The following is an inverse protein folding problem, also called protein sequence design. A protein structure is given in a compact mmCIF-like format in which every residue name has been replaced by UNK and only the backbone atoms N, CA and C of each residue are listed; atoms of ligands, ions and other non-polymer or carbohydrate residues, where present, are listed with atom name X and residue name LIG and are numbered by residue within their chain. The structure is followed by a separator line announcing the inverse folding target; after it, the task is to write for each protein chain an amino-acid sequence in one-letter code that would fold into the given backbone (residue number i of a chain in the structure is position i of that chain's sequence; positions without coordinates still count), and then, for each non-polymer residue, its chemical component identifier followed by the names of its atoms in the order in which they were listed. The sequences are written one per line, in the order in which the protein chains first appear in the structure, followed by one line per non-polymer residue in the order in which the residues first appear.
data_IF_624268318357
#
_entry.id   IF_624268318357
#
_cell.length_a   1.000
_cell.length_b   1.000
_cell.length_c   1.000
_cell.angle_alpha   90.00
_cell.angle_beta   90.00
_cell.angle_gamma   90.00
#
_symmetry.space_group_name_H-M   'P 1'
#
loop_
_entity.id
_entity.type
_entity.pdbx_description
1 polymer ?
#
# COMPACT_ATOMS: atom_id res chain seq x y z
N UNK A 1 -1.88 -11.97 14.71
CA UNK A 1 -1.65 -11.51 13.07
C UNK A 1 -1.06 -10.41 13.14
N UNK A 2 -0.18 -10.27 12.59
CA UNK A 2 0.71 -8.22 13.04
C UNK A 2 -0.30 -7.43 12.70
N UNK A 3 -0.54 -6.45 13.47
CA UNK A 3 -1.56 -5.34 13.11
C UNK A 3 -0.67 -4.17 12.19
N UNK A 4 -0.38 -4.58 10.82
CA UNK A 4 0.17 -3.56 9.94
C UNK A 4 -0.56 -2.55 9.78
N UNK A 5 -0.24 -0.79 10.07
CA UNK A 5 -0.60 0.35 10.10
C UNK A 5 -1.16 0.26 8.32
N UNK A 6 -2.74 0.38 8.57
CA UNK A 6 -3.68 0.87 7.19
C UNK A 6 -3.57 2.21 7.06
N UNK A 7 -2.16 2.03 5.99
CA UNK A 7 -1.97 3.36 5.00
C UNK A 7 -3.69 3.46 4.11
N UNK A 8 -4.45 4.56 4.12
CA UNK A 8 -5.35 4.74 3.29
C UNK A 8 -4.70 4.78 2.40
N UNK A 9 -4.54 4.69 1.23
CA UNK A 9 -4.47 5.17 -0.28
C UNK A 9 -4.43 6.68 -0.35
N UNK A 10 -5.76 7.46 -0.04
CA UNK A 10 -5.41 8.63 0.20
C UNK A 10 -4.83 9.43 0.76
N UNK A 11 -4.04 8.91 1.72
CA UNK A 11 -2.93 10.18 2.30
C UNK A 11 -1.65 9.93 1.27
N UNK A 12 -0.97 8.90 0.15
CA UNK A 12 -0.23 9.39 -0.40
C UNK A 12 -0.39 10.04 -1.40
N UNK A 13 -1.44 10.64 -1.82
CA UNK A 13 -1.82 11.84 -2.87
C UNK A 13 -1.72 13.00 -1.88
N UNK A 14 -1.62 13.27 -0.81
CA UNK A 14 -1.69 14.28 -0.05
C UNK A 14 0.54 14.78 -0.31
N UNK A 15 0.56 15.72 -0.99
CA UNK A 15 2.14 15.83 -1.07
C UNK A 15 3.13 16.26 -0.44
N UNK A 16 2.53 16.60 0.81
CA UNK A 16 3.53 16.82 1.81
C UNK A 16 3.64 15.22 2.85
N UNK A 17 3.09 14.56 3.25
CA UNK A 17 2.61 13.24 3.53
C UNK A 17 3.96 12.64 2.55
N UNK A 18 3.81 13.27 1.30
CA UNK A 18 4.33 12.12 0.76
C UNK A 18 5.64 12.34 1.08
N UNK A 19 5.64 13.78 0.67
CA UNK A 19 7.47 14.19 0.62
C UNK A 19 7.96 13.66 2.00
N UNK A 20 7.52 13.81 3.42
CA UNK A 20 8.02 13.11 4.17
C UNK A 20 8.23 11.86 4.82
N UNK A 21 6.88 11.11 3.76
CA UNK A 21 7.93 9.87 3.81
C UNK A 21 8.99 9.04 2.94
N UNK A 22 8.73 10.03 1.74
CA UNK A 22 10.25 9.33 1.11
C UNK A 22 11.51 10.53 1.76
N UNK A 23 11.42 11.28 2.50
CA UNK A 23 12.77 11.74 3.32
C UNK A 23 12.53 10.38 4.21
N UNK A 24 11.51 9.60 4.89
CA UNK A 24 11.95 8.96 5.80
C UNK A 24 12.36 7.49 4.99
N UNK A 25 11.90 7.15 3.59
CA UNK A 25 12.37 6.34 3.54
C UNK A 25 13.83 5.81 2.75
N UNK A 26 14.09 7.61 2.14
CA UNK A 26 15.43 8.20 1.76
C UNK A 26 16.40 7.89 2.98
N UNK A 27 16.76 8.42 4.09
CA UNK A 27 17.03 7.60 5.65
C UNK A 27 17.16 6.10 5.66
N UNK A 28 16.09 5.59 5.92
CA UNK A 28 15.96 4.31 6.10
C UNK A 28 16.70 3.84 5.05
N UNK A 29 17.08 3.76 3.46
CA UNK A 29 18.14 3.26 3.13
C UNK A 29 19.38 3.67 3.05
N UNK A 30 19.49 4.65 3.53
CA UNK A 30 21.25 5.05 3.77
C UNK A 30 21.65 4.29 4.87
N UNK A 31 20.30 4.23 5.99
CA UNK A 31 21.34 2.85 7.13
C UNK A 31 21.15 1.67 6.97
N UNK A 32 20.24 0.92 6.27
CA UNK A 32 20.32 0.10 5.71
C UNK A 32 21.25 -0.71 4.66
N UNK A 33 21.39 0.61 3.88
CA UNK A 33 23.47 0.37 3.05
C UNK A 33 24.60 0.28 3.49
N UNK A 34 24.26 1.01 5.02
CA UNK A 34 25.72 1.14 5.84
C UNK A 34 25.83 0.10 6.46
N UNK A 35 24.28 -0.70 6.93
CA UNK A 35 24.46 -2.00 7.72
C UNK A 35 25.17 -3.19 6.71
N UNK A 36 24.83 -3.25 5.24
CA UNK A 36 24.87 -4.15 4.37
C UNK A 36 26.67 -4.22 4.23
N UNK A 37 26.84 -3.09 3.39
CA UNK A 37 28.27 -3.06 3.72
C UNK A 37 29.14 -3.91 5.07
N UNK A 38 28.29 -3.38 6.11
CA UNK A 38 29.54 -3.96 7.38
C UNK A 38 29.27 -4.84 7.42
N UNK A 39 27.29 -5.95 7.31
CA UNK A 39 27.90 -7.41 7.36
C UNK A 39 28.70 -7.96 6.16
N UNK A 40 28.79 -7.34 5.21
CA UNK A 40 29.52 -7.82 4.02
C UNK A 40 31.06 -8.02 4.84
N UNK A 41 31.44 -6.71 5.02
CA UNK A 41 32.91 -6.68 5.56
C UNK A 41 33.04 -7.75 7.10
N UNK A 42 32.00 -7.86 8.18
CA UNK A 42 32.41 -8.68 8.81
C UNK A 42 32.26 -10.51 8.30
N UNK A 43 31.82 -10.78 7.21
CA UNK A 43 31.99 -11.83 6.49
C UNK A 43 33.03 -12.67 6.23
N UNK A 44 34.21 -12.08 6.37
CA UNK A 44 35.31 -12.06 5.83
C UNK A 44 36.45 -12.13 7.46
N UNK A 45 35.94 -11.92 8.70
CA UNK A 45 36.16 -11.88 10.07
C UNK A 45 36.23 -13.51 10.42
N UNK A 46 37.53 -13.64 10.93
CA UNK A 46 37.95 -15.07 11.38
C UNK A 46 36.80 -14.99 12.76
N UNK A 47 36.12 -16.17 12.92
CA UNK A 47 35.45 -16.87 13.70
C UNK A 47 33.86 -16.05 13.15
N UNK A 48 33.81 -15.61 12.29
CA UNK A 48 32.31 -15.63 12.02
C UNK A 48 31.56 -16.12 11.25
N UNK A 49 30.19 -16.20 11.92
CA UNK A 49 28.79 -17.64 11.57
C UNK A 49 28.49 -17.02 10.35
N UNK A 50 28.90 -17.04 9.55
CA UNK A 50 28.76 -17.27 7.97
C UNK A 50 27.44 -17.51 7.99
N UNK A 51 26.59 -18.42 8.35
CA UNK A 51 25.57 -18.90 7.74
C UNK A 51 24.08 -17.64 8.62
N UNK A 52 24.59 -17.38 9.56
CA UNK A 52 23.65 -15.84 9.68
C UNK A 52 23.65 -15.08 9.37
N UNK A 53 25.34 -14.33 9.08
CA UNK A 53 25.53 -13.26 8.46
C UNK A 53 25.07 -13.57 6.82
N UNK A 54 25.07 -14.49 6.10
CA UNK A 54 24.25 -14.91 5.10
C UNK A 54 22.64 -14.49 4.87
N UNK A 55 22.17 -15.08 6.02
CA UNK A 55 20.84 -14.40 5.77
C UNK A 55 20.61 -12.95 6.08
N UNK A 56 21.33 -12.93 7.14
CA UNK A 56 21.27 -10.95 7.27
C UNK A 56 21.58 -9.82 6.17
N UNK A 57 22.64 -10.73 5.03
CA UNK A 57 22.81 -10.05 4.03
C UNK A 57 21.50 -10.21 3.07
N UNK A 58 20.58 -11.79 2.82
CA UNK A 58 19.35 -11.98 2.32
C UNK A 58 18.41 -10.66 2.53
N UNK A 59 18.10 -10.87 3.98
CA UNK A 59 17.28 -10.01 4.49
C UNK A 59 17.69 -8.15 4.01
N UNK A 60 18.45 -7.76 4.30
CA UNK A 60 19.11 -6.64 3.71
C UNK A 60 18.78 -6.36 2.43
N UNK A 61 18.85 -6.89 1.49
CA UNK A 61 18.98 -6.97 0.08
C UNK A 61 17.87 -6.70 -0.19
N UNK A 62 16.71 -7.76 0.13
CA UNK A 62 15.32 -7.72 0.09
C UNK A 62 14.63 -6.23 0.37
N UNK A 63 15.03 -6.37 1.98
CA UNK A 63 14.45 -4.93 2.47
C UNK A 63 15.35 -3.50 1.59
N UNK A 64 16.08 -3.17 1.10
CA UNK A 64 16.59 -2.75 0.42
C UNK A 64 15.94 -2.56 -0.82
N UNK A 65 15.88 -3.58 -1.71
CA UNK A 65 15.06 -3.65 -2.71
C UNK A 65 13.46 -3.00 -2.58
N UNK A 66 12.88 -3.03 -1.69
CA UNK A 66 11.54 -2.56 -0.82
C UNK A 66 11.48 -1.25 -0.76
N UNK A 67 12.46 -0.66 -0.07
CA UNK A 67 12.65 0.65 -0.12
C UNK A 67 13.11 1.10 -1.10
N UNK A 68 13.51 0.77 -2.20
CA UNK A 68 14.48 1.55 -3.21
C UNK A 68 12.83 1.66 -4.49
N UNK A 69 12.05 0.70 -4.51
CA UNK A 69 10.82 0.20 -4.74
C UNK A 69 9.60 1.52 -4.41
N UNK A 70 10.03 2.02 -3.01
CA UNK A 70 8.67 3.03 -2.47
C UNK A 70 9.38 4.08 -2.87
N UNK A 71 10.72 4.18 -2.95
CA UNK A 71 11.53 5.50 -3.44
C UNK A 71 10.75 5.55 -4.71
N UNK A 72 11.09 4.85 -5.23
CA UNK A 72 10.56 5.05 -6.81
C UNK A 72 8.90 6.19 -6.75
N UNK A 73 8.20 5.10 -6.47
CA UNK A 73 6.87 5.65 -6.29
C UNK A 73 6.77 7.02 -5.50
N UNK A 74 7.21 7.09 -4.27
CA UNK A 74 7.03 8.58 -3.64
C UNK A 74 7.83 9.48 -4.52
N UNK A 75 8.55 9.31 -5.86
CA UNK A 75 9.43 10.28 -5.91
C UNK A 75 8.50 10.70 -7.69
N UNK A 76 7.63 9.76 -7.79
CA UNK A 76 7.08 10.01 -9.19
C UNK A 76 5.86 11.37 -8.73
N UNK A 77 6.07 12.31 -9.06
CA UNK A 77 5.35 13.49 -8.65
C UNK A 77 3.89 13.11 -9.66
N UNK A 78 2.78 12.70 -8.54
CA UNK A 78 1.45 12.51 -8.84
C UNK A 78 0.81 14.54 -9.32
N UNK A 79 1.40 14.82 -10.22
CA UNK A 79 0.66 15.98 -10.66
C UNK A 79 -0.77 15.83 -11.26
N UNK A 80 -1.62 16.75 -11.34
CA UNK A 80 -3.05 16.39 -11.49
C UNK A 80 -3.26 16.10 -12.97
N UNK A 81 -1.78 15.95 -13.73
CA UNK A 81 -1.46 16.25 -15.13
C UNK A 81 -0.77 14.85 -15.52
N UNK A 82 -1.02 14.08 -14.31
CA UNK A 82 -0.57 12.45 -15.24
C UNK A 82 -1.47 12.04 -15.60
N UNK A 83 -1.16 11.83 -16.85
CA UNK A 83 -2.00 11.02 -18.18
C UNK A 83 -2.54 9.33 -17.11
N UNK A 84 -3.60 9.02 -17.85
CA UNK A 84 -4.37 8.13 -16.69
C UNK A 84 -3.60 6.34 -17.18
N UNK A 85 -2.49 6.59 -17.93
CA UNK A 85 -1.78 5.19 -18.28
C UNK A 85 -0.83 5.19 -17.19
N UNK A 86 0.07 6.66 -16.95
CA UNK A 86 1.15 6.54 -15.49
C UNK A 86 0.03 6.17 -14.32
N UNK A 87 -1.13 6.79 -13.84
CA UNK A 87 -1.40 6.56 -12.63
C UNK A 87 -2.09 4.65 -12.74
N UNK A 88 -2.17 4.22 -13.74
CA UNK A 88 -2.35 2.39 -13.31
C UNK A 88 -0.96 2.22 -13.86
N UNK A 89 0.10 2.30 -14.28
CA UNK A 89 1.43 1.74 -13.39
C UNK A 89 1.82 1.92 -12.15
N UNK A 90 1.14 3.08 -11.62
CA UNK A 90 1.45 3.42 -10.12
C UNK A 90 0.96 2.65 -9.37
N UNK A 91 -0.54 2.33 -9.67
CA UNK A 91 -1.76 1.07 -8.94
C UNK A 91 -1.05 -0.05 -9.01
N UNK A 92 -0.66 -0.51 -10.10
CA UNK A 92 0.02 -2.06 -10.46
C UNK A 92 1.13 -1.89 -9.19
N UNK A 93 2.38 -0.98 -9.22
CA UNK A 93 3.28 -0.95 -8.49
C UNK A 93 3.31 -0.91 -7.29
N UNK A 94 2.38 -0.16 -6.51
CA UNK A 94 1.65 -0.02 -5.27
C UNK A 94 0.89 -1.59 -4.77
N UNK A 95 0.32 -2.55 -5.79
CA UNK A 95 -0.24 -3.28 -5.49
C UNK A 95 1.22 -4.75 -5.50
N UNK A 96 1.94 -4.36 -6.31
CA UNK A 96 3.00 -5.36 -5.89
C UNK A 96 3.76 -5.19 -5.18
N UNK A 97 4.24 -4.17 -4.55
CA UNK A 97 4.74 -3.98 -3.20
C UNK A 97 4.02 -3.99 -2.06
N UNK A 98 2.77 -4.10 -2.08
CA UNK A 98 1.97 -4.86 -0.95
C UNK A 98 2.15 -6.59 -0.79
N UNK A 99 2.11 -6.63 -2.37
CA UNK A 99 2.52 -8.61 -2.44
C UNK A 99 3.33 -8.63 -1.65
N UNK A 100 4.52 -8.33 -1.62
CA UNK A 100 6.20 -8.51 -1.13
C UNK A 100 5.67 -8.04 0.11
N UNK A 101 5.29 -7.13 1.14
CA UNK A 101 4.95 -6.74 2.58
C UNK A 101 4.06 -7.76 2.75
N UNK A 102 3.08 -8.74 1.92
CA UNK A 102 2.71 -9.83 2.61
C UNK A 102 1.28 -8.90 3.04
N UNK A 103 0.98 -7.42 2.55
CA UNK A 103 0.02 -6.90 3.01
C UNK A 103 -1.10 -7.64 1.96
N UNK A 104 -2.42 -7.23 3.16
CA UNK A 104 -3.59 -7.74 1.88
C UNK A 104 -4.23 -6.81 0.82
N UNK A 105 -4.25 -7.66 -0.33
CA UNK A 105 -4.83 -6.43 -1.99
C UNK A 105 -5.32 -5.53 -1.18
N UNK A 106 -5.30 -4.40 -1.84
CA UNK A 106 -6.14 -3.05 -1.70
C UNK A 106 -6.86 -3.18 -2.89
N UNK A 107 -8.27 -3.81 -2.85
CA UNK A 107 -8.78 -4.17 -4.03
C UNK A 107 -9.32 -2.15 -4.77
N UNK A 108 -8.56 -1.81 -5.49
CA UNK A 108 -8.89 -0.85 -6.18
C UNK A 108 -10.09 -0.92 -7.10
N UNK A 109 -11.25 0.07 -7.52
CA UNK A 109 -12.15 -0.48 -8.35
C UNK A 109 -11.45 -0.29 -9.48
N UNK A 110 -12.13 -0.66 -10.16
CA UNK A 110 -11.76 -0.88 -11.67
C UNK A 110 -12.48 0.21 -12.52
N UNK A 111 -12.07 0.60 -13.88
CA UNK A 111 -12.76 1.61 -14.67
C UNK A 111 -14.25 1.09 -15.05
N UNK A 112 -14.72 -0.30 -14.92
CA UNK A 112 -16.03 -0.60 -15.17
C UNK A 112 -17.23 -0.20 -14.15
N UNK A 113 -16.07 -0.69 -12.63
CA UNK A 113 -17.18 -0.25 -11.63
C UNK A 113 -16.92 1.37 -11.14
N UNK A 114 -16.25 1.81 -12.16
CA UNK A 114 -16.17 3.57 -11.77
C UNK A 114 -17.59 3.97 -12.36
N UNK A 115 -17.51 3.36 -13.98
CA UNK A 115 -18.67 4.22 -15.23
C UNK A 115 -20.30 3.37 -14.49
N UNK A 116 -20.24 2.57 -13.16
CA UNK A 116 -21.52 2.15 -12.89
C UNK A 116 -22.09 3.19 -11.59
N UNK A 117 -20.70 3.92 -11.27
CA UNK A 117 -21.09 5.24 -10.06
C UNK A 117 -22.00 6.28 -11.22
N UNK A 118 -22.86 6.54 -10.45
CA UNK A 118 -23.85 7.45 -11.36
C UNK A 118 -23.53 9.18 -10.76
N UNK A 119 -22.80 9.24 -9.78
CA UNK A 119 -22.64 10.52 -9.32
C UNK A 119 -21.00 10.30 -8.20
N UNK A 120 -20.11 11.55 -8.83
CA UNK A 120 -18.48 11.37 -8.18
C UNK A 120 -18.68 11.61 -6.51
N UNK A 121 -19.57 12.51 -5.94
CA UNK A 121 -19.58 12.20 -4.20
C UNK A 121 -20.00 10.39 -4.34
N UNK A 122 -20.90 9.63 -4.67
CA UNK A 122 -20.65 8.47 -4.17
C UNK A 122 -19.51 7.99 -4.64
N UNK A 123 -18.78 8.16 -5.79
CA UNK A 123 -17.67 7.31 -5.97
C UNK A 123 -16.40 7.76 -4.42
N UNK A 124 -16.28 9.16 -3.73
CA UNK A 124 -15.95 9.13 -3.17
C UNK A 124 -16.49 9.01 -1.62
N UNK A 125 -17.47 8.02 -1.58
CA UNK A 125 -18.23 7.54 -0.13
C UNK A 125 -17.32 6.01 -0.42
N UNK A 126 -17.50 5.59 -1.47
CA UNK A 126 -17.31 4.22 -1.74
C UNK A 126 -15.59 3.85 -1.48
N UNK A 127 -14.83 4.76 -2.07
CA UNK A 127 -13.28 4.73 -1.95
C UNK A 127 -13.14 4.92 -0.53
N UNK A 128 -14.22 5.50 0.35
CA UNK A 128 -13.75 5.35 2.03
C UNK A 128 -13.98 3.99 3.06
N UNK A 129 -15.15 3.22 2.43
CA UNK A 129 -15.96 1.57 2.66
C UNK A 129 -15.22 0.89 2.78
N UNK A 130 -14.07 0.47 2.23
CA UNK A 130 -13.20 -0.54 2.53
C UNK A 130 -14.09 -2.12 1.60
N UNK A 131 -12.96 -3.03 1.41
CA UNK A 131 -13.93 -4.19 1.16
C UNK A 131 -15.15 -4.74 1.90
N UNK A 132 -16.26 -5.36 1.53
CA UNK A 132 -17.78 -5.99 2.45
C UNK A 132 -16.68 -6.82 2.43
N UNK A 133 -16.76 -7.27 4.16
CA UNK A 133 -16.29 -8.68 4.79
C UNK A 133 -16.90 -9.83 5.32
N UNK A 134 -16.72 -10.88 5.08
CA UNK A 134 -17.47 -11.75 5.48
C UNK A 134 -18.66 -11.57 6.61
N UNK A 135 -18.38 -11.39 7.60
CA UNK A 135 -18.69 -11.11 8.82
C UNK A 135 -20.11 -9.99 8.79
N UNK A 136 -19.41 -9.12 8.21
CA UNK A 136 -20.60 -7.84 7.83
C UNK A 136 -21.66 -8.75 7.33
N UNK A 137 -21.05 -9.35 6.52
CA UNK A 137 -22.80 -9.83 5.67
C UNK A 137 -23.14 -11.14 6.50
N UNK A 138 -23.40 -11.75 7.13
CA UNK A 138 -23.53 -12.47 8.00
C UNK A 138 -24.19 -11.83 9.33
N UNK A 139 -23.65 -10.76 10.24
CA UNK A 139 -24.21 -9.62 11.26
C UNK A 139 -25.32 -8.79 10.21
N UNK A 140 -25.47 -8.36 9.36
CA UNK A 140 -26.30 -7.53 8.53
C UNK A 140 -27.66 -7.84 8.67
N UNK A 141 -28.52 -7.53 9.19
CA UNK A 141 -29.62 -7.57 9.42
C UNK A 141 -30.63 -7.27 8.50
N UNK A 142 -31.23 -8.38 7.98
CA UNK A 142 -31.67 -8.48 6.52
C UNK A 142 -33.15 -7.39 6.43
N UNK A 143 -33.83 -7.77 7.85
CA UNK A 143 -35.01 -7.80 8.10
C UNK A 143 -35.24 -6.15 8.04
N UNK A 144 -34.35 -5.25 8.79
CA UNK A 144 -34.42 -4.11 8.75
C UNK A 144 -33.85 -3.40 7.45
N UNK A 145 -32.96 -3.63 6.66
CA UNK A 145 -32.73 -3.12 5.79
C UNK A 145 -33.81 -3.47 4.83
N UNK A 146 -34.28 -4.41 4.66
CA UNK A 146 -36.00 -4.25 3.77
C UNK A 146 -36.69 -3.40 4.19
N UNK A 147 -37.26 -3.19 5.10
CA UNK A 147 -38.33 -2.66 6.11
C UNK A 147 -37.57 -0.90 5.40
N UNK A 148 -36.07 -0.71 5.97
CA UNK A 148 -35.63 0.43 5.27
C UNK A 148 -36.13 1.09 4.25
N UNK A 149 -35.60 -0.09 2.94
CA UNK A 149 -35.95 0.34 1.19
C UNK A 149 -37.79 0.10 1.36
N UNK A 150 -38.16 -0.24 1.48
CA UNK A 150 -39.76 -0.47 1.75
C UNK A 150 -40.23 1.62 2.03
N UNK A 151 -39.42 1.86 3.03
CA UNK A 151 -40.02 3.31 3.34
C UNK A 151 -39.45 4.32 2.02
N UNK A 152 -38.29 4.27 1.49
CA UNK A 152 -37.40 4.72 0.83
C UNK A 152 -38.75 4.94 -0.96
N UNK A 153 -39.31 4.44 -0.79
CA UNK A 153 -40.21 4.15 -1.97
C UNK A 153 -41.13 5.06 -2.58
N UNK A 154 -41.22 6.33 -1.24
CA UNK A 154 -42.05 7.44 -1.89
C UNK A 154 -41.41 8.90 -1.31
N UNK A 155 -40.56 9.40 -3.18
CA UNK A 155 -40.92 10.58 -3.35
C UNK A 155 -39.87 10.86 -4.63
#
# INVERSE_FOLDING_TARGET
MPNFPHLPDQKLFDPQYRSELLGKVEALLLVLERTHEKVLGGMHAPGSDHNRLAKICHNLEHTLEVCRRAKKLLSHTWNEDVEPGEQMELRYALADLRAQLGMAPHRTMNYREYIEIQHMQEFRRFQTLGPIQRQELLDADLDTLCARLARTKVS
#
